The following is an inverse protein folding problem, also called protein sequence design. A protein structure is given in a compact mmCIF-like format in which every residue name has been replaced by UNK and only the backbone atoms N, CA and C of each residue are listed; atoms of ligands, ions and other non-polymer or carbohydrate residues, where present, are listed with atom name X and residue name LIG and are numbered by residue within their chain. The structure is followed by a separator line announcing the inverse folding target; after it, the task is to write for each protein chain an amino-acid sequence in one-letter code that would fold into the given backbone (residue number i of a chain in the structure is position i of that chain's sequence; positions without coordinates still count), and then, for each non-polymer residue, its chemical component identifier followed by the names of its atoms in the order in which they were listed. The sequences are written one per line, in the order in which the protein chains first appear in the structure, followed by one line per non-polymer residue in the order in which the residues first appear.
data_IF_409638093190
#
_entry.id   IF_409638093190
#
_cell.length_a   1.000
_cell.length_b   1.000
_cell.length_c   1.000
_cell.angle_alpha   90.00
_cell.angle_beta   90.00
_cell.angle_gamma   90.00
#
_symmetry.space_group_name_H-M   'P 1'
#
loop_
_entity.id
_entity.type
_entity.pdbx_description
1 polymer ?
#
# COMPACT_ATOMS: atom_id res chain seq x y z
N UNK A 1 2.07 -7.66 31.34
CA UNK A 1 1.42 -6.66 30.90
C UNK A 1 1.70 -6.24 30.12
N UNK A 2 0.48 -6.35 28.72
CA UNK A 2 0.93 -5.49 27.70
C UNK A 2 0.13 -4.17 27.77
N UNK A 3 1.12 -3.10 27.42
CA UNK A 3 0.96 -1.85 27.37
C UNK A 3 -0.18 -1.84 26.15
N UNK A 4 -0.95 -0.76 26.30
CA UNK A 4 -2.26 -0.54 25.41
C UNK A 4 -1.23 0.05 24.98
N UNK A 5 -0.91 -0.23 23.72
CA UNK A 5 0.07 0.66 22.49
C UNK A 5 -1.59 1.14 22.06
N UNK A 6 -1.21 2.61 22.21
CA UNK A 6 -2.01 3.34 20.83
C UNK A 6 -1.47 3.55 19.78
N UNK A 7 -2.23 3.35 18.96
CA UNK A 7 -1.58 3.66 17.35
C UNK A 7 -1.65 5.07 17.42
N UNK A 8 -0.88 5.63 16.72
CA UNK A 8 -1.32 7.06 16.19
C UNK A 8 -1.15 6.99 14.32
N UNK A 9 -2.57 7.30 14.34
CA UNK A 9 -2.75 6.58 12.58
C UNK A 9 -2.08 7.93 11.50
N UNK A 10 -1.72 9.17 12.35
CA UNK A 10 -0.60 9.81 11.19
C UNK A 10 0.49 9.46 11.40
N UNK A 11 1.30 8.97 12.36
CA UNK A 11 2.87 8.61 12.42
C UNK A 11 2.40 7.16 11.40
N UNK A 12 1.74 6.46 11.63
CA UNK A 12 1.56 5.34 10.67
C UNK A 12 1.35 5.99 8.69
N UNK A 13 0.53 7.22 8.39
CA UNK A 13 0.39 7.50 7.52
C UNK A 13 1.81 7.95 6.98
N UNK A 14 2.61 9.10 7.81
CA UNK A 14 3.90 9.21 7.09
C UNK A 14 5.24 8.33 7.12
N UNK A 15 4.88 7.13 8.09
CA UNK A 15 5.71 5.94 7.71
C UNK A 15 4.89 5.35 6.60
N UNK A 16 4.22 5.25 5.86
CA UNK A 16 3.73 4.57 4.69
C UNK A 16 4.14 5.46 3.79
N UNK A 17 4.25 6.91 3.70
CA UNK A 17 4.66 7.53 2.46
C UNK A 17 6.05 7.85 2.40
N UNK A 18 6.46 7.10 3.36
CA UNK A 18 8.44 7.59 3.61
C UNK A 18 8.50 6.05 2.67
N UNK A 19 8.00 4.82 3.38
CA UNK A 19 8.07 3.80 1.98
C UNK A 19 7.09 4.10 0.77
N UNK A 20 6.44 4.90 0.46
CA UNK A 20 6.24 5.05 -0.60
C UNK A 20 7.17 5.90 -2.11
N UNK A 21 8.11 6.53 -1.58
CA UNK A 21 8.87 8.01 -2.10
C UNK A 21 10.38 6.43 -1.99
N UNK A 22 10.22 5.47 -1.53
CA UNK A 22 11.42 4.37 -1.60
C UNK A 22 10.91 3.78 -2.87
N UNK A 23 9.69 3.54 -2.59
CA UNK A 23 8.96 2.70 -4.17
C UNK A 23 9.39 3.57 -5.10
N UNK A 24 9.21 4.61 -5.10
CA UNK A 24 9.58 5.83 -6.47
C UNK A 24 10.69 6.02 -7.04
N UNK A 25 11.50 5.46 -5.61
CA UNK A 25 13.26 5.79 -6.48
C UNK A 25 13.49 4.59 -6.95
N UNK A 26 12.77 3.45 -6.62
CA UNK A 26 13.37 2.44 -6.99
C UNK A 26 12.69 2.14 -8.49
N UNK A 27 11.67 2.70 -8.78
CA UNK A 27 11.06 2.74 -9.83
C UNK A 27 11.82 3.63 -11.32
N UNK A 28 12.27 4.62 -10.46
CA UNK A 28 12.75 5.46 -11.78
C UNK A 28 14.03 5.40 -11.75
N UNK A 29 14.78 4.81 -10.83
CA UNK A 29 16.57 4.31 -11.08
C UNK A 29 17.19 5.25 -11.35
N UNK A 30 17.21 6.28 -10.50
CA UNK A 30 18.46 7.76 -10.77
C UNK A 30 19.38 7.44 -11.58
N UNK A 31 19.74 7.72 -12.06
CA UNK A 31 21.59 8.17 -12.72
C UNK A 31 22.86 8.21 -11.52
N UNK A 32 22.33 8.69 -10.65
CA UNK A 32 23.04 8.68 -9.03
C UNK A 32 23.69 7.61 -8.97
N UNK A 33 23.16 6.27 -9.14
CA UNK A 33 23.75 5.33 -8.19
C UNK A 33 24.52 5.05 -8.63
N UNK A 34 25.82 4.72 -8.15
CA UNK A 34 27.44 4.59 -8.11
C UNK A 34 27.58 3.31 -8.68
N UNK A 35 27.18 2.03 -7.87
CA UNK A 35 27.19 0.66 -8.44
C UNK A 35 25.92 0.06 -8.22
N UNK A 36 25.59 -0.19 -9.81
CA UNK A 36 23.79 -1.19 -9.76
C UNK A 36 24.44 -2.49 -10.19
N UNK A 37 24.14 -3.14 -8.74
CA UNK A 37 24.57 -4.67 -9.26
C UNK A 37 23.77 -5.24 -9.86
N UNK A 38 22.30 -5.11 -9.51
CA UNK A 38 21.12 -5.24 -10.20
C UNK A 38 20.02 -4.17 -10.42
N UNK A 39 18.68 -4.38 -11.03
CA UNK A 39 17.53 -3.51 -10.62
C UNK A 39 17.16 -3.49 -9.44
N UNK A 40 16.81 -2.97 -9.22
CA UNK A 40 15.95 -2.38 -7.71
C UNK A 40 14.25 -2.55 -7.70
N UNK A 41 14.11 -3.38 -8.87
CA UNK A 41 12.59 -3.54 -8.85
C UNK A 41 12.08 -4.60 -7.74
N UNK A 42 12.78 -5.62 -7.45
CA UNK A 42 12.53 -6.14 -6.35
C UNK A 42 11.98 -5.17 -4.64
N UNK A 43 13.16 -4.28 -4.30
CA UNK A 43 13.20 -3.55 -3.89
C UNK A 43 11.71 -2.53 -4.08
N UNK A 44 11.81 -2.20 -5.26
CA UNK A 44 10.75 -1.19 -5.41
C UNK A 44 9.30 -2.01 -5.16
N UNK A 45 9.05 -3.67 -5.60
CA UNK A 45 7.78 -4.48 -5.17
C UNK A 45 7.59 -4.53 -3.57
N UNK A 46 8.47 -4.60 -3.10
CA UNK A 46 8.56 -4.65 -1.35
C UNK A 46 8.59 -3.49 -0.72
N UNK A 47 8.91 -2.30 -0.97
CA UNK A 47 8.45 -0.89 -0.27
C UNK A 47 6.76 -0.62 -1.43
N UNK A 48 6.50 -0.82 -2.36
CA UNK A 48 5.23 -0.93 -2.29
C UNK A 48 4.11 -1.26 -1.71
N UNK A 49 4.56 -2.89 -1.53
CA UNK A 49 3.50 -3.78 -0.79
C UNK A 49 3.70 -3.24 0.21
N UNK A 50 4.72 -3.03 1.33
CA UNK A 50 4.95 -2.59 2.68
C UNK A 50 3.86 -1.09 2.99
N UNK A 51 4.31 -0.28 1.77
CA UNK A 51 3.43 0.84 2.22
C UNK A 51 1.61 0.92 2.09
N UNK A 52 1.53 0.16 1.09
CA UNK A 52 0.06 -0.25 1.38
C UNK A 52 -0.52 -0.27 1.89
N UNK A 53 0.30 -2.01 2.95
CA UNK A 53 0.14 -2.45 3.70
C UNK A 53 -0.13 -1.66 4.80
N UNK A 54 1.16 -0.59 5.43
CA UNK A 54 0.49 0.61 6.25
C UNK A 54 -0.83 1.24 6.12
N UNK A 55 -0.87 1.69 4.77
CA UNK A 55 -2.12 2.46 4.90
C UNK A 55 -3.14 1.97 5.09
N UNK A 56 -3.63 0.51 4.33
CA UNK A 56 -4.79 -0.16 4.59
C UNK A 56 -4.59 -0.33 6.41
N UNK A 57 -3.98 -0.27 7.43
CA UNK A 57 -3.89 -0.70 8.73
C UNK A 57 -3.66 0.89 8.95
N UNK A 58 -3.77 2.15 8.80
CA UNK A 58 -3.88 3.10 8.84
C UNK A 58 -5.19 3.54 8.91
N UNK A 59 -6.12 3.16 7.76
CA UNK A 59 -7.53 3.20 7.62
C UNK A 59 -8.17 2.51 8.84
N UNK A 60 -7.99 1.37 9.22
CA UNK A 60 -8.37 0.15 9.96
C UNK A 60 -8.45 0.85 11.48
N UNK A 61 -7.17 2.17 12.19
CA UNK A 61 -6.72 2.42 13.32
C UNK A 61 -7.91 3.72 12.98
N UNK A 62 -7.98 4.63 11.85
CA UNK A 62 -8.59 5.74 12.03
C UNK A 62 -9.98 5.12 12.27
N UNK A 63 -10.72 4.16 11.81
CA UNK A 63 -11.77 3.24 12.63
C UNK A 63 -11.92 3.15 14.12
N UNK A 64 -11.14 3.03 14.53
CA UNK A 64 -10.70 2.82 15.74
C UNK A 64 -10.22 0.84 15.99
N UNK A 65 -9.54 0.91 15.21
CA UNK A 65 -9.20 -0.94 15.42
C UNK A 65 -7.95 -1.11 16.06
N UNK A 66 -7.44 -1.90 16.92
CA UNK A 66 -6.46 -1.86 17.49
C UNK A 66 -5.20 -2.84 17.39
N UNK A 67 -4.25 -3.06 17.57
CA UNK A 67 -2.84 -3.12 16.90
C UNK A 67 -3.22 -4.65 16.99
N UNK A 68 -4.06 -5.53 18.07
CA UNK A 68 -4.58 -6.69 17.74
C UNK A 68 -5.22 -7.37 16.64
N UNK A 69 -6.04 -6.38 16.07
CA UNK A 69 -6.90 -6.27 14.70
C UNK A 69 -6.43 -6.73 13.34
N UNK A 70 -5.82 -5.84 13.46
CA UNK A 70 -4.98 -5.09 12.01
C UNK A 70 -3.53 -6.42 12.23
N UNK A 71 -2.83 -6.77 13.04
CA UNK A 71 -1.94 -8.24 13.03
C UNK A 71 -2.10 -8.95 11.60
N UNK A 72 -1.16 -9.18 11.14
CA UNK A 72 -0.98 -9.75 9.89
C UNK A 72 -0.64 -9.08 8.81
N UNK A 73 -0.28 -9.54 7.45
CA UNK A 73 0.55 -8.75 6.39
C UNK A 73 0.24 -9.08 5.08
N UNK A 74 -1.23 -10.04 5.11
CA UNK A 74 -1.78 -10.34 3.88
C UNK A 74 -2.69 -8.91 3.26
N UNK A 75 -2.22 -8.59 2.46
CA UNK A 75 -2.99 -7.54 1.82
C UNK A 75 -4.43 -7.56 1.33
N UNK A 76 -4.74 -8.49 0.95
CA UNK A 76 -6.52 -9.32 1.02
C UNK A 76 -6.64 -9.40 1.84
N UNK A 77 -6.12 -9.55 3.33
CA UNK A 77 -6.96 -10.17 4.39
C UNK A 77 -7.41 -8.38 5.01
N UNK A 78 -6.16 -8.21 4.83
CA UNK A 78 -6.64 -6.42 5.31
C UNK A 78 -7.12 -5.85 4.79
N UNK A 79 -7.60 -5.94 3.43
CA UNK A 79 -8.46 -5.02 2.74
C UNK A 79 -9.76 -5.23 3.15
N UNK A 80 -10.50 -6.68 3.20
CA UNK A 80 -11.35 -7.60 3.39
C UNK A 80 -12.19 -6.62 4.67
N UNK A 81 -11.05 -6.83 5.58
CA UNK A 81 -11.70 -6.21 7.18
C UNK A 81 -11.81 -5.02 6.70
N UNK A 82 -10.94 -3.94 6.34
CA UNK A 82 -11.44 -2.28 5.90
C UNK A 82 -12.60 -2.36 5.21
N UNK A 83 -12.89 -3.20 4.26
CA UNK A 83 -13.97 -3.25 3.24
C UNK A 83 -15.63 -3.52 4.32
N UNK A 84 -15.49 -3.94 5.35
CA UNK A 84 -16.45 -4.16 6.07
C UNK A 84 -16.19 -3.04 7.54
N UNK A 85 -15.37 -2.30 7.39
CA UNK A 85 -15.36 -0.86 7.92
C UNK A 85 -16.05 0.47 7.26
N UNK A 86 -15.50 0.44 6.46
CA UNK A 86 -15.89 1.79 5.16
C UNK A 86 -15.99 1.07 4.41
N UNK A 87 -17.17 0.27 4.00
CA UNK A 87 -17.40 -0.24 2.77
C UNK A 87 -17.45 1.01 1.41
N UNK A 88 -17.93 1.94 1.41
CA UNK A 88 -17.95 3.02 0.46
C UNK A 88 -16.82 3.43 0.36
N UNK A 89 -15.85 4.18 1.12
CA UNK A 89 -14.58 4.26 0.42
C UNK A 89 -13.99 2.76 0.14
N UNK A 90 -13.81 2.14 0.23
CA UNK A 90 -13.24 0.58 -0.22
C UNK A 90 -13.71 0.52 -1.85
N UNK A 91 -15.10 0.55 -1.79
CA UNK A 91 -15.77 0.84 -3.23
C UNK A 91 -14.86 1.89 -4.10
N UNK A 92 -14.97 3.20 -3.74
CA UNK A 92 -13.94 4.24 -4.26
C UNK A 92 -13.43 4.16 -4.55
N UNK A 93 -12.22 3.40 -3.69
CA UNK A 93 -10.59 2.62 -4.24
C UNK A 93 -10.31 1.78 -5.15
N UNK A 94 -11.18 0.84 -5.41
CA UNK A 94 -11.56 -0.54 -6.24
C UNK A 94 -12.05 0.20 -7.59
N UNK A 95 -12.92 1.03 -8.00
CA UNK A 95 -13.21 1.72 -9.17
C UNK A 95 -11.91 2.62 -9.34
N UNK A 96 -11.62 2.81 -8.51
CA UNK A 96 -10.52 4.06 -8.92
C UNK A 96 -9.03 3.23 -9.36
N UNK A 97 -9.44 2.06 -9.20
CA UNK A 97 -7.91 1.07 -9.54
C UNK A 97 -8.48 0.42 -10.70
N UNK A 98 -9.91 0.26 -11.26
CA UNK A 98 -10.43 -0.32 -12.57
C UNK A 98 -10.14 1.33 -13.83
N UNK A 99 -10.66 2.22 -13.31
CA UNK A 99 -10.15 3.40 -13.83
C UNK A 99 -8.93 3.57 -14.40
N UNK A 100 -7.91 3.57 -13.13
CA UNK A 100 -6.25 3.24 -13.63
C UNK A 100 -5.98 2.29 -14.83
N UNK A 101 -6.74 1.04 -14.99
CA UNK A 101 -6.30 0.27 -15.85
C UNK A 101 -7.34 0.55 -17.43
N UNK A 102 -8.11 1.62 -16.94
CA UNK A 102 -9.08 1.96 -18.52
C UNK A 102 -9.92 0.69 -18.75
N UNK A 103 -10.21 -0.03 -17.54
CA UNK A 103 -10.95 -1.53 -17.81
C UNK A 103 -12.50 -1.51 -16.97
N UNK A 104 -13.61 -2.00 -17.63
CA UNK A 104 -15.29 -2.45 -16.69
C UNK A 104 -15.11 -3.48 -16.55
N UNK A 105 -13.47 -4.63 -16.63
CA UNK A 105 -13.66 -6.13 -15.48
C UNK A 105 -14.11 -5.74 -14.07
N UNK A 106 -14.92 -5.85 -13.74
CA UNK A 106 -15.08 -5.43 -11.97
C UNK A 106 -14.33 -6.72 -11.24
N UNK A 107 -14.11 -7.96 -11.68
CA UNK A 107 -13.39 -8.74 -11.20
C UNK A 107 -11.77 -8.13 -11.15
N UNK A 108 -11.25 -7.60 -12.24
CA UNK A 108 -9.96 -7.09 -11.97
C UNK A 108 -8.99 -6.88 -10.04
N UNK A 109 -9.98 -6.04 -9.65
CA UNK A 109 -9.39 -5.61 -8.40
C UNK A 109 -9.20 -6.71 -7.70
N UNK A 110 -9.53 -7.79 -7.52
CA UNK A 110 -9.68 -9.04 -6.62
C UNK A 110 -8.84 -9.93 -6.70
N UNK A 111 -8.75 -9.72 -8.39
CA UNK A 111 -7.89 -10.78 -8.60
C UNK A 111 -6.36 -10.15 -8.31
N UNK A 112 -6.12 -8.99 -8.76
CA UNK A 112 -4.72 -8.23 -9.02
C UNK A 112 -4.41 -8.22 -7.00
N UNK A 113 -5.41 -8.21 -6.14
CA UNK A 113 -4.91 -8.27 -4.39
C UNK A 113 -4.58 -8.93 -4.28
N UNK A 114 -5.30 -10.10 -4.83
CA UNK A 114 -5.00 -11.38 -4.28
C UNK A 114 -3.40 -12.26 -4.80
N UNK A 115 -3.14 -11.31 -6.11
CA UNK A 115 -1.57 -11.59 -6.50
C UNK A 115 -1.42 -11.02 -5.63
N UNK A 116 -1.01 -9.81 -5.12
CA UNK A 116 -0.17 -9.03 -4.54
C UNK A 116 -0.69 -9.21 -2.96
N UNK A 117 -1.36 -10.45 -2.45
CA UNK A 117 -1.95 -10.47 -1.04
C UNK A 117 -0.65 -10.44 -0.32
N UNK A 118 0.33 -11.87 -0.45
CA UNK A 118 1.48 -11.94 -0.25
C UNK A 118 2.92 -11.46 -0.14
N UNK A 119 2.76 -10.23 -1.01
CA UNK A 119 3.76 -9.40 -2.05
C UNK A 119 4.92 -8.92 -0.81
N UNK A 120 4.73 -8.76 0.10
CA UNK A 120 5.70 -8.52 0.97
C UNK A 120 6.80 -9.49 1.44
N UNK A 121 6.21 -10.41 2.06
CA UNK A 121 6.99 -11.68 2.18
C UNK A 121 7.78 -11.94 1.15
N UNK A 122 6.99 -12.86 0.21
CA UNK A 122 7.56 -13.14 -1.14
C UNK A 122 8.72 -12.85 -2.02
N UNK A 123 8.41 -11.22 -2.03
CA UNK A 123 9.49 -10.70 -2.81
C UNK A 123 10.79 -10.79 -2.09
N UNK A 124 10.80 -10.26 -0.72
CA UNK A 124 12.12 -10.99 0.05
C UNK A 124 12.90 -11.73 -0.19
N UNK A 125 12.28 -12.92 -0.32
CA UNK A 125 12.95 -14.18 -0.43
C UNK A 125 12.70 -14.38 -2.17
N UNK A 126 12.73 -13.91 -3.05
CA UNK A 126 12.48 -14.43 -4.39
C UNK A 126 13.71 -15.33 -4.96
N UNK A 127 15.00 -14.93 -4.08
CA UNK A 127 16.05 -15.67 -4.50
C UNK A 127 15.79 -17.18 -4.21
N UNK A 128 14.92 -17.75 -3.32
CA UNK A 128 14.68 -18.84 -2.77
C UNK A 128 13.68 -19.28 -3.87
N UNK A 129 13.10 -18.52 -4.77
CA UNK A 129 12.28 -19.09 -5.78
C UNK A 129 12.97 -19.32 -7.13
N UNK A 130 12.00 -20.53 -8.54
CA UNK A 130 12.50 -20.50 -9.42
C UNK A 130 12.04 -18.91 -10.21
N UNK A 131 10.81 -18.55 -10.05
CA UNK A 131 10.01 -17.04 -10.54
C UNK A 131 9.26 -16.85 -10.01
N UNK A 132 8.73 -15.41 -10.13
CA UNK A 132 7.92 -14.65 -9.26
C UNK A 132 7.16 -14.03 -10.32
N UNK A 133 5.74 -13.56 -10.11
CA UNK A 133 5.26 -12.48 -11.64
C UNK A 133 4.05 -11.57 -10.49
N UNK A 134 3.82 -10.54 -10.69
CA UNK A 134 3.39 -9.74 -9.80
C UNK A 134 3.17 -8.26 -10.95
N UNK A 135 1.70 -7.71 -10.63
CA UNK A 135 1.84 -6.32 -11.38
C UNK A 135 1.95 -5.29 -10.46
N UNK A 136 3.34 -4.92 -11.29
CA UNK A 136 4.00 -3.75 -10.83
C UNK A 136 2.92 -2.86 -10.73
N UNK A 137 2.12 -2.03 -11.69
CA UNK A 137 1.30 -0.71 -11.82
C UNK A 137 0.35 -1.19 -10.99
N UNK A 138 -0.38 -2.43 -10.50
CA UNK A 138 -1.60 -2.77 -9.73
C UNK A 138 -0.92 -2.22 -8.10
N UNK A 139 0.16 -2.44 -7.73
CA UNK A 139 1.38 -1.89 -7.00
C UNK A 139 0.95 -0.37 -6.70
N UNK A 140 1.66 0.15 -7.86
CA UNK A 140 2.08 1.52 -7.96
C UNK A 140 0.56 2.64 -7.75
N UNK A 141 -0.79 2.22 -8.55
CA UNK A 141 -2.13 2.83 -8.62
C UNK A 141 -2.77 2.90 -6.99
N UNK A 142 -2.58 1.44 -6.46
CA UNK A 142 -3.43 1.25 -5.33
C UNK A 142 -2.58 1.74 -4.18
N UNK A 143 -0.83 1.84 -4.11
CA UNK A 143 -0.35 3.08 -2.85
C UNK A 143 -0.93 4.38 -3.33
N UNK A 144 -0.70 4.52 -4.73
CA UNK A 144 -1.01 6.46 -4.71
C UNK A 144 -2.81 6.33 -4.32
N UNK A 145 -3.74 5.59 -4.64
CA UNK A 145 -5.11 5.69 -3.99
C UNK A 145 -5.29 5.69 -2.96
N UNK A 146 -4.49 4.59 -1.99
CA UNK A 146 -4.67 4.48 -0.43
C UNK A 146 -3.82 5.39 0.01
N UNK A 147 -2.85 6.32 -0.59
CA UNK A 147 -2.10 7.66 0.25
C UNK A 147 -3.43 8.46 -0.15
N UNK A 148 -4.01 8.87 -1.35
CA UNK A 148 -5.06 9.77 -1.02
C UNK A 148 -5.83 9.95 -0.13
N UNK A 149 -6.57 8.63 -0.36
CA UNK A 149 -7.52 8.24 0.85
C UNK A 149 -7.58 8.46 2.37
N UNK A 150 -6.12 8.07 2.62
CA UNK A 150 -5.61 8.46 4.30
C UNK A 150 -5.57 9.80 4.20
N UNK A 151 -5.00 10.43 3.43
CA UNK A 151 -4.90 11.91 3.83
C UNK A 151 -5.63 12.94 3.67
N UNK A 152 -7.39 12.39 2.73
CA UNK A 152 -8.48 13.20 2.80
C UNK A 152 -8.81 12.12 4.33
N UNK A 153 -8.84 11.26 4.85
CA UNK A 153 -9.52 10.83 6.24
C UNK A 153 -9.05 11.87 7.51
N UNK A 154 -7.50 11.32 7.23
CA UNK A 154 -6.71 12.15 8.21
C UNK A 154 -6.95 13.84 8.24
N UNK A 155 -6.66 14.46 7.51
CA UNK A 155 -6.16 16.03 7.13
C UNK A 155 -6.93 16.68 6.82
N UNK A 156 -8.45 15.74 5.73
CA UNK A 156 -9.43 16.65 4.79
C UNK A 156 -9.07 17.60 3.78
N UNK A 157 -7.48 16.83 2.83
CA UNK A 157 -7.39 17.45 2.24
C UNK A 157 -6.82 16.02 0.79
N UNK A 158 -6.57 16.63 0.19
CA UNK A 158 -6.38 15.75 -0.85
C UNK A 158 -5.00 15.49 -0.74
N UNK A 159 -3.79 14.88 -0.96
CA UNK A 159 -2.50 14.49 -1.28
C UNK A 159 -1.52 15.85 -2.06
N UNK A 160 -2.34 16.52 -2.90
CA UNK A 160 -1.43 17.57 -3.79
C UNK A 160 -1.90 18.99 -2.52
N UNK A 161 -2.76 19.15 -2.18
CA UNK A 161 -3.11 19.82 -0.86
C UNK A 161 -2.31 19.31 0.28
N UNK A 162 -2.05 18.71 0.67
CA UNK A 162 -1.19 18.65 2.07
C UNK A 162 0.41 18.50 1.82
N UNK A 163 0.77 18.21 0.66
CA UNK A 163 2.15 18.14 0.59
C UNK A 163 2.51 19.93 -0.33
N UNK A 164 1.57 20.52 -0.20
CA UNK A 164 2.35 21.93 -0.48
C UNK A 164 1.68 22.78 0.54
N UNK A 165 1.86 22.29 2.27
CA UNK A 165 2.00 23.40 3.00
C UNK A 165 3.37 22.52 4.20
N UNK A 166 3.44 21.69 3.78
CA UNK A 166 5.32 21.00 4.34
C UNK A 166 6.21 21.28 3.58
#
# INVERSE_FOLDING_TARGET
MSENIILDSKRMFEHACAFCDCAKFCEVESSNIEYRMRSHTVSGIVNSAFACEIFIKTLLVFHGRTIMDIKGHELKLLWEKFKKEDYETSVYVEKGICEWFRTEDENLFDRLIGEASNAFEYWRYIYEKQEGTINMNFLLGFRYRLREVCCKKLFGKSWNEYKSIE
#
